data_IF_732892691164
#
_entry.id   IF_732892691164
#
_cell.length_a   1.000
_cell.length_b   1.000
_cell.length_c   1.000
_cell.angle_alpha   90.00
_cell.angle_beta   90.00
_cell.angle_gamma   90.00
#
_symmetry.space_group_name_H-M   'P 1'
#
loop_
_entity.id
_entity.type
_entity.pdbx_description
1 polymer ?
#
# COMPACT_ATOMS: atom_id res chain seq x y z
N UNK A 1 -2.10 -4.66 16.51
CA UNK A 1 -1.89 -3.53 17.46
C UNK A 1 -2.26 -3.38 18.45
N UNK A 2 -3.26 -3.79 19.06
CA UNK A 2 -4.12 -3.62 20.49
C UNK A 2 -3.01 -4.22 21.80
N UNK A 3 -2.09 -5.24 21.29
CA UNK A 3 -1.64 -6.34 22.58
C UNK A 3 0.15 -5.12 22.79
N UNK A 4 0.30 -3.76 21.78
CA UNK A 4 1.67 -3.32 21.45
C UNK A 4 1.10 -1.91 21.85
N UNK A 5 1.86 -1.20 23.27
CA UNK A 5 1.65 0.23 23.40
C UNK A 5 1.97 1.04 22.13
N UNK A 6 1.22 1.98 21.64
CA UNK A 6 1.31 2.97 20.53
C UNK A 6 2.47 3.55 20.38
N UNK A 7 3.17 4.11 21.49
CA UNK A 7 4.45 4.30 21.38
C UNK A 7 5.80 2.96 21.12
N UNK A 8 5.34 2.00 21.19
CA UNK A 8 6.56 1.25 20.61
C UNK A 8 6.41 0.50 19.32
N UNK A 9 5.35 1.10 18.89
CA UNK A 9 4.86 0.55 17.56
C UNK A 9 5.90 0.80 16.54
N UNK A 10 6.31 1.78 16.03
CA UNK A 10 7.75 1.96 15.45
C UNK A 10 9.12 1.91 15.43
N UNK A 11 9.05 1.64 16.91
CA UNK A 11 10.55 0.55 17.07
C UNK A 11 10.09 -0.67 17.02
N UNK A 12 9.39 -1.18 17.59
CA UNK A 12 9.34 -2.98 16.75
C UNK A 12 8.68 -3.11 15.40
N UNK A 13 8.20 -2.25 14.89
CA UNK A 13 7.55 -1.75 13.27
C UNK A 13 9.22 -1.95 12.40
N UNK A 14 10.15 -0.89 12.81
CA UNK A 14 11.26 -0.81 12.48
C UNK A 14 11.97 -2.08 12.18
N UNK A 15 12.00 -2.83 13.62
CA UNK A 15 13.16 -3.61 13.80
C UNK A 15 12.49 -5.03 12.95
N UNK A 16 11.65 -5.28 12.90
CA UNK A 16 10.46 -6.29 12.29
C UNK A 16 10.86 -6.16 10.57
N UNK A 17 10.74 -4.96 10.22
CA UNK A 17 10.89 -4.04 8.47
C UNK A 17 12.54 -4.84 7.96
N UNK A 18 13.46 -4.47 8.92
CA UNK A 18 14.86 -4.56 8.82
C UNK A 18 15.28 -5.98 8.58
N UNK A 19 14.73 -7.06 9.79
CA UNK A 19 14.89 -8.28 9.82
C UNK A 19 14.17 -9.28 8.57
N UNK A 20 13.06 -8.54 8.09
CA UNK A 20 12.38 -9.09 7.03
C UNK A 20 13.04 -8.98 5.53
N UNK A 21 13.29 -7.67 5.76
CA UNK A 21 13.76 -7.77 4.71
C UNK A 21 15.09 -8.20 4.27
N UNK A 22 15.99 -7.81 5.38
CA UNK A 22 17.02 -8.93 5.57
C UNK A 22 17.35 -10.29 5.02
N UNK A 23 16.29 -10.98 5.56
CA UNK A 23 15.85 -12.50 5.12
C UNK A 23 15.37 -12.30 3.72
N UNK A 24 14.48 -11.75 3.27
CA UNK A 24 14.23 -11.73 1.64
C UNK A 24 15.46 -11.57 0.98
N UNK A 25 16.29 -10.68 1.22
CA UNK A 25 17.58 -10.50 0.16
C UNK A 25 18.53 -11.32 0.50
N UNK A 26 18.23 -12.32 1.00
CA UNK A 26 19.54 -13.18 1.74
C UNK A 26 18.84 -14.37 1.36
N UNK A 27 17.82 -14.96 1.07
CA UNK A 27 17.73 -16.32 0.35
C UNK A 27 17.74 -16.40 -1.00
N UNK A 28 19.00 -17.14 -1.33
CA UNK A 28 19.42 -17.94 -2.54
C UNK A 28 18.11 -18.76 -3.46
N UNK A 29 18.55 -18.07 -4.16
CA UNK A 29 17.43 -19.22 -5.55
C UNK A 29 15.76 -18.79 -4.89
N UNK A 30 15.50 -17.77 -4.30
CA UNK A 30 13.95 -17.88 -3.87
C UNK A 30 13.32 -17.46 -5.44
N UNK A 31 12.36 -18.54 -5.37
CA UNK A 31 11.07 -18.52 -6.14
C UNK A 31 9.99 -18.58 -4.83
N UNK A 32 9.80 -17.37 -5.57
CA UNK A 32 7.77 -16.99 -4.84
C UNK A 32 6.88 -17.48 -5.53
N UNK A 33 5.75 -18.15 -4.93
CA UNK A 33 4.45 -17.89 -5.81
C UNK A 33 3.64 -17.00 -5.10
N UNK A 34 2.30 -17.15 -6.04
CA UNK A 34 1.34 -15.73 -5.52
C UNK A 34 0.84 -16.66 -4.17
N UNK A 35 0.32 -15.54 -3.32
CA UNK A 35 -0.26 -16.03 -1.82
C UNK A 35 -2.17 -15.80 -2.23
N UNK A 36 -2.20 -16.85 -1.33
CA UNK A 36 -3.93 -17.29 -1.42
C UNK A 36 -4.90 -16.11 -1.97
N UNK A 37 -4.11 -14.94 -1.31
CA UNK A 37 -4.98 -13.20 -1.53
C UNK A 37 -4.23 -12.06 -2.43
N UNK A 38 -4.90 -11.63 -3.35
CA UNK A 38 -3.92 -10.56 -4.11
C UNK A 38 -3.42 -9.85 -3.19
N UNK A 39 -3.55 -9.26 -2.29
CA UNK A 39 -3.17 -8.35 -0.99
C UNK A 39 -2.35 -8.67 -0.21
N UNK A 40 -1.76 -10.36 -0.16
CA UNK A 40 -1.06 -10.89 0.61
C UNK A 40 0.29 -10.74 -0.04
N UNK A 41 1.53 -10.50 0.18
CA UNK A 41 2.70 -10.45 0.16
C UNK A 41 3.38 -12.33 0.13
N UNK A 42 3.70 -12.67 -1.24
CA UNK A 42 4.10 -13.97 -1.53
C UNK A 42 5.62 -14.66 -0.73
N UNK A 43 5.93 -13.61 -0.19
CA UNK A 43 7.38 -13.69 0.55
C UNK A 43 7.30 -13.97 2.32
N UNK A 44 6.39 -13.46 2.55
CA UNK A 44 6.17 -13.26 4.07
C UNK A 44 4.60 -13.13 4.52
N UNK A 45 3.62 -13.48 3.65
CA UNK A 45 1.97 -14.00 4.12
C UNK A 45 1.68 -12.29 4.59
N UNK A 46 2.57 -11.48 4.83
CA UNK A 46 1.97 -9.89 5.44
C UNK A 46 1.36 -9.12 4.27
N UNK A 47 -0.10 -8.04 4.57
CA UNK A 47 -0.60 -7.63 3.95
C UNK A 47 0.66 -6.29 3.09
N UNK A 48 -0.31 -6.01 1.77
CA UNK A 48 0.20 -4.84 0.91
C UNK A 48 -0.11 -3.48 1.76
N UNK A 49 0.90 -2.43 1.98
CA UNK A 49 0.78 -1.33 2.89
C UNK A 49 0.24 -0.38 1.49
N UNK A 50 0.99 -0.71 0.30
CA UNK A 50 0.37 0.32 -0.92
C UNK A 50 0.47 -0.29 -2.16
N UNK A 51 0.20 0.14 -3.30
CA UNK A 51 0.39 -0.47 -4.29
C UNK A 51 0.94 1.14 -5.17
N UNK A 52 1.43 0.76 -6.30
CA UNK A 52 2.98 1.38 -6.72
C UNK A 52 2.68 1.35 -8.57
N UNK A 53 1.81 2.18 -9.52
CA UNK A 53 2.11 2.31 -10.92
C UNK A 53 3.29 2.73 -10.74
N UNK A 54 4.20 1.78 -11.80
CA UNK A 54 4.88 1.37 -12.78
C UNK A 54 5.06 2.72 -13.74
N UNK A 55 6.55 3.92 -14.24
CA UNK A 55 6.42 4.38 -15.26
C UNK A 55 7.78 4.32 -16.18
N UNK A 56 8.03 3.32 -16.25
CA UNK A 56 9.02 2.92 -17.09
C UNK A 56 9.47 1.66 -17.25
N UNK A 57 10.02 1.39 -19.15
CA UNK A 57 10.67 0.12 -19.61
C UNK A 57 9.69 -0.69 -19.62
N UNK A 58 10.14 -1.94 -19.36
CA UNK A 58 8.85 -2.52 -19.61
C UNK A 58 7.61 -3.12 -18.16
N UNK A 59 7.79 -2.63 -17.94
CA UNK A 59 7.26 -2.39 -16.49
C UNK A 59 6.10 -1.19 -16.75
N UNK A 60 5.87 -0.23 -17.34
CA UNK A 60 5.36 0.74 -17.23
C UNK A 60 3.84 0.89 -17.86
N UNK A 61 2.89 1.61 -16.37
CA UNK A 61 1.78 1.13 -16.67
C UNK A 61 1.61 -0.34 -15.64
N UNK A 62 2.57 -1.06 -15.28
CA UNK A 62 1.85 -2.35 -14.22
C UNK A 62 2.13 -1.90 -12.88
N UNK A 63 0.96 -2.15 -12.43
CA UNK A 63 0.55 -2.18 -10.60
C UNK A 63 1.35 -3.02 -10.34
N UNK A 64 2.11 -2.82 -9.01
CA UNK A 64 2.96 -3.89 -8.14
C UNK A 64 2.46 -3.24 -6.49
N UNK A 65 2.32 -4.34 -5.86
CA UNK A 65 1.62 -3.80 -4.17
C UNK A 65 3.08 -4.28 -3.33
N UNK A 66 3.64 -3.33 -2.73
CA UNK A 66 4.53 -2.98 -1.60
C UNK A 66 3.89 -3.55 -0.41
N UNK A 67 4.65 -4.82 0.05
CA UNK A 67 4.30 -5.53 1.15
C UNK A 67 5.19 -4.60 2.70
N UNK A 68 3.89 -4.52 3.23
CA UNK A 68 4.28 -4.07 4.79
C UNK A 68 4.85 -4.07 5.41
N UNK A 69 5.71 -5.15 5.44
CA UNK A 69 6.93 -5.82 6.01
C UNK A 69 7.90 -6.58 5.78
N UNK A 70 8.12 -7.02 4.56
CA UNK A 70 9.71 -7.39 4.05
C UNK A 70 9.83 -6.48 2.69
N UNK A 71 9.21 -5.08 2.23
CA UNK A 71 9.17 -4.72 1.30
C UNK A 71 9.36 -5.39 -0.17
N UNK A 72 8.95 -6.58 -0.30
CA UNK A 72 8.64 -7.21 -1.66
C UNK A 72 7.85 -6.91 -2.15
N UNK A 73 8.01 -6.30 -3.60
CA UNK A 73 6.81 -6.43 -4.56
C UNK A 73 6.46 -7.09 -5.43
N UNK A 74 5.21 -7.14 -5.77
CA UNK A 74 4.47 -8.26 -6.74
C UNK A 74 3.27 -8.02 -7.54
N UNK A 75 3.37 -8.40 -8.49
CA UNK A 75 2.30 -7.66 -9.60
C UNK A 75 1.21 -8.12 -9.50
N UNK A 76 0.22 -7.18 -9.72
CA UNK A 76 -1.35 -7.14 -9.70
C UNK A 76 -1.96 -6.76 -11.12
N UNK A 77 -3.07 -7.47 -11.27
CA UNK A 77 -3.59 -6.94 -12.32
C UNK A 77 -4.14 -5.58 -12.22
N UNK A 78 -4.22 -4.45 -13.00
CA UNK A 78 -4.91 -2.95 -12.73
C UNK A 78 -6.51 -3.35 -12.75
N UNK A 79 -7.13 -2.12 -11.61
CA UNK A 79 -8.39 -2.35 -11.92
C UNK A 79 -9.47 -3.76 -11.47
N UNK A 80 -8.75 -3.83 -9.95
CA UNK A 80 -9.18 -5.22 -9.60
C UNK A 80 -8.87 -4.75 -7.91
N UNK A 81 -9.65 -4.60 -6.95
CA UNK A 81 -9.70 -4.50 -5.68
C UNK A 81 -8.88 -5.96 -5.15
N UNK A 82 -7.70 -5.50 -4.63
CA UNK A 82 -7.10 -6.58 -4.22
C UNK A 82 -7.67 -7.30 -2.39
N UNK A 83 -8.90 -6.85 -1.95
CA UNK A 83 -9.46 -7.06 -1.32
C UNK A 83 -10.53 -8.73 -1.55
N UNK A 84 -11.61 -8.03 -2.26
CA UNK A 84 -12.75 -8.23 -2.58
C UNK A 84 -12.50 -8.76 -4.23
N UNK A 85 -11.62 -8.42 -4.91
CA UNK A 85 -11.59 -9.15 -6.49
C UNK A 85 -12.55 -8.62 -7.64
N UNK A 86 -13.37 -7.81 -7.11
CA UNK A 86 -14.20 -6.99 -7.64
C UNK A 86 -13.51 -6.11 -9.12
N UNK A 87 -13.92 -6.00 -10.08
CA UNK A 87 -13.37 -4.68 -10.99
C UNK A 87 -14.14 -3.67 -11.51
N UNK A 88 -15.30 -3.71 -10.82
CA UNK A 88 -16.59 -2.94 -11.38
C UNK A 88 -16.79 -1.53 -10.25
N UNK A 89 -16.70 -0.76 -10.94
CA UNK A 89 -16.76 0.52 -10.40
C UNK A 89 -16.03 1.16 -9.18
N UNK A 90 -14.52 0.55 -9.20
CA UNK A 90 -13.33 1.18 -8.42
C UNK A 90 -13.25 2.49 -8.81
N UNK A 91 -13.21 3.60 -8.10
CA UNK A 91 -12.67 5.01 -7.90
C UNK A 91 -11.40 5.68 -7.53
N UNK A 92 -11.03 6.61 -8.21
CA UNK A 92 -9.84 7.02 -7.81
C UNK A 92 -9.56 8.17 -6.70
N UNK A 93 -9.52 8.36 -5.97
CA UNK A 93 -9.68 9.64 -5.27
C UNK A 93 -8.66 10.24 -4.47
N UNK A 94 -8.29 11.40 -4.61
CA UNK A 94 -6.84 12.37 -4.12
C UNK A 94 -7.73 13.23 -3.45
N UNK A 95 -6.64 13.94 -2.42
CA UNK A 95 -6.53 15.38 -2.11
C UNK A 95 -6.91 16.59 -2.97
N UNK A 96 -7.46 17.42 -2.24
CA UNK A 96 -7.42 18.27 -3.41
C UNK A 96 -5.79 19.22 -3.38
N UNK A 97 -5.22 19.62 -3.91
CA UNK A 97 -3.61 20.19 -3.98
C UNK A 97 -3.81 21.25 -5.24
N UNK A 98 -3.36 22.58 -4.79
CA UNK A 98 -3.23 22.91 -5.94
C UNK A 98 -1.53 22.87 -7.01
N UNK A 99 -0.85 22.32 -6.41
CA UNK A 99 -0.17 21.74 -7.38
C UNK A 99 -0.17 20.65 -8.69
N UNK A 100 -1.33 19.77 -7.97
CA UNK A 100 -1.48 18.96 -9.16
C UNK A 100 -3.14 19.00 -9.20
N UNK A 101 -3.17 18.66 -10.60
CA UNK A 101 -4.92 18.26 -11.09
C UNK A 101 -5.05 16.93 -10.70
N UNK A 102 -6.72 16.68 -10.20
CA UNK A 102 -6.85 15.68 -9.67
C UNK A 102 -6.25 13.70 -10.39
N UNK A 103 -6.75 14.30 -11.58
CA UNK A 103 -6.17 12.89 -12.37
C UNK A 103 -4.45 12.92 -12.34
N UNK A 104 -4.12 13.87 -12.38
CA UNK A 104 -2.28 13.80 -12.03
C UNK A 104 -1.91 13.85 -10.51
N UNK A 105 -2.20 14.01 -10.00
CA UNK A 105 -2.01 13.68 -8.31
C UNK A 105 -0.94 12.55 -8.01
N UNK A 106 0.32 12.61 -7.33
CA UNK A 106 1.24 11.95 -7.41
C UNK A 106 0.54 10.29 -6.69
N UNK A 107 -0.12 10.62 -5.42
CA UNK A 107 -0.71 9.22 -4.75
C UNK A 107 -2.30 9.62 -4.71
N UNK A 108 -3.32 8.32 -5.01
CA UNK A 108 -4.53 8.55 -5.34
C UNK A 108 -4.86 7.13 -4.08
N UNK A 109 -6.08 7.12 -3.40
CA UNK A 109 -6.48 5.76 -2.86
C UNK A 109 -7.46 5.16 -4.46
N UNK A 110 -7.73 4.12 -4.91
CA UNK A 110 -8.40 3.20 -5.02
C UNK A 110 -8.96 2.90 -4.08
N UNK A 111 -10.75 2.99 -4.47
CA UNK A 111 -11.55 3.04 -3.14
C UNK A 111 -12.57 1.81 -4.26
N UNK A 112 -13.03 0.68 -3.45
CA UNK A 112 -13.80 -0.14 -3.60
C UNK A 112 -15.31 -0.31 -2.87
N UNK A 113 -16.13 0.59 -3.90
CA UNK A 113 -17.91 0.29 -3.29
C UNK A 113 -18.45 -0.69 -2.75
N UNK A 114 -18.00 -1.86 -3.49
CA UNK A 114 -17.87 -3.71 -3.15
C UNK A 114 -17.82 -3.87 -1.77
N UNK A 115 -16.70 -3.09 -1.26
CA UNK A 115 -16.07 -4.05 -0.09
C UNK A 115 -15.88 -3.05 0.85
N UNK A 116 -16.32 -1.27 0.34
CA UNK A 116 -16.28 0.16 1.41
C UNK A 116 -14.50 -0.23 2.36
N UNK A 117 -13.79 -0.77 0.84
CA UNK A 117 -12.48 -0.59 1.20
C UNK A 117 -11.19 0.25 0.49
N UNK A 118 -10.21 0.81 0.79
CA UNK A 118 -9.74 1.51 -0.06
C UNK A 118 -7.74 1.07 0.10
N UNK A 119 -7.10 1.32 -1.29
CA UNK A 119 -5.76 1.22 -0.90
C UNK A 119 -4.95 2.24 -1.51
N UNK A 120 -4.07 3.04 -1.29
CA UNK A 120 -3.17 3.87 -1.94
C UNK A 120 -2.37 3.99 -2.63
N UNK A 121 -2.43 4.31 -3.48
CA UNK A 121 -1.83 3.88 -4.86
C UNK A 121 -0.56 5.02 -5.43
N UNK A 122 0.80 4.83 -5.17
CA UNK A 122 1.90 5.98 -6.04
C UNK A 122 1.66 5.85 -7.31
N UNK A 123 1.58 6.96 -8.31
CA UNK A 123 1.93 7.35 -9.60
C UNK A 123 3.38 7.55 -9.92
N UNK A 124 3.94 6.91 -10.69
CA UNK A 124 5.45 7.07 -10.38
C UNK A 124 5.95 7.94 -11.60
N UNK A 125 5.08 7.95 -12.54
CA UNK A 125 4.69 8.32 -14.03
C UNK A 125 5.05 10.37 -13.00
N UNK A 126 4.07 10.87 -12.03
CA UNK A 126 3.68 11.66 -11.40
C UNK A 126 4.72 12.45 -10.31
N UNK A 127 5.25 11.66 -9.88
CA UNK A 127 6.58 11.66 -9.03
C UNK A 127 7.26 9.94 -8.94
N UNK A 128 8.48 10.37 -9.34
CA UNK A 128 9.77 9.28 -10.16
C UNK A 128 10.19 8.48 -8.83
N UNK A 129 10.30 10.03 -7.49
CA UNK A 129 11.43 9.07 -5.95
C UNK A 129 10.25 8.84 -4.96
N UNK A 130 8.77 8.95 -5.72
CA UNK A 130 7.78 8.20 -4.61
C UNK A 130 8.08 7.03 -4.02
N UNK A 131 8.20 7.28 -2.34
CA UNK A 131 8.21 5.83 -1.91
C UNK A 131 6.98 5.78 -1.11
N UNK A 132 7.08 4.17 -1.00
CA UNK A 132 5.50 3.87 -0.46
C UNK A 132 5.22 3.97 1.30
N UNK A 133 6.07 3.36 1.82
CA UNK A 133 6.07 3.89 3.60
C UNK A 133 6.08 5.31 3.72
N UNK A 134 6.88 6.18 3.35
CA UNK A 134 6.84 7.72 3.42
C UNK A 134 5.98 8.44 2.72
N UNK A 135 5.50 8.22 1.92
CA UNK A 135 4.44 8.36 0.85
C UNK A 135 2.51 8.45 1.70
N UNK A 136 2.79 6.82 2.37
CA UNK A 136 1.70 6.61 3.13
C UNK A 136 1.60 7.70 4.54
N UNK A 137 2.87 8.23 4.90
CA UNK A 137 2.80 8.39 6.51
C UNK A 137 2.90 10.03 6.17
N UNK A 138 2.90 10.62 4.66
CA UNK A 138 2.79 11.89 4.27
C UNK A 138 1.40 11.81 4.14
N UNK A 139 0.36 11.01 3.34
CA UNK A 139 -0.60 11.47 3.30
C UNK A 139 -2.05 11.29 4.23
N UNK A 140 -1.77 11.01 5.29
CA UNK A 140 -2.97 10.64 6.58
C UNK A 140 -4.17 11.25 6.37
N UNK A 141 -4.15 12.56 5.85
CA UNK A 141 -5.41 13.16 5.54
C UNK A 141 -5.86 12.30 4.67
N UNK A 142 -5.72 11.97 3.78
CA UNK A 142 -6.69 10.97 3.11
C UNK A 142 -7.08 10.03 3.37
N UNK A 143 -6.80 9.15 4.30
CA UNK A 143 -7.18 8.83 5.12
C UNK A 143 -8.51 8.56 6.04
N UNK A 144 -8.15 9.71 6.68
CA UNK A 144 -9.03 10.73 7.51
C UNK A 144 -10.66 11.33 6.48
N UNK A 145 -10.15 11.49 5.51
CA UNK A 145 -11.09 12.22 4.67
C UNK A 145 -11.94 10.41 4.23
N UNK A 146 -11.01 9.61 3.76
CA UNK A 146 -11.90 8.45 3.40
C UNK A 146 -12.17 7.41 4.26
N UNK A 147 -12.40 7.44 5.42
CA UNK A 147 -12.75 7.42 6.76
C UNK A 147 -14.43 7.93 6.95
N UNK A 148 -14.17 9.27 7.21
CA UNK A 148 -15.43 10.00 7.02
C UNK A 148 -16.43 9.67 5.35
N UNK A 149 -15.75 9.37 4.48
CA UNK A 149 -16.65 8.75 3.57
C UNK A 149 -16.86 7.10 3.95
N UNK A 150 -16.54 6.61 4.80
CA UNK A 150 -16.93 4.97 5.53
C UNK A 150 -15.88 4.35 4.78
N UNK A 151 -15.39 4.66 4.14
CA UNK A 151 -14.08 3.51 3.78
C UNK A 151 -13.14 3.28 4.76
N UNK A 152 -12.93 1.54 4.72
CA UNK A 152 -11.84 1.17 5.77
C UNK A 152 -10.74 0.79 4.78
N UNK A 153 -9.49 1.10 5.91
CA UNK A 153 -8.50 0.92 5.86
C UNK A 153 -7.35 -0.68 6.01
N UNK A 154 -7.76 -1.75 5.42
CA UNK A 154 -7.31 -2.89 5.54
C UNK A 154 -5.69 -3.15 5.35
N UNK A 155 -5.08 -1.71 5.40
CA UNK A 155 -3.19 -1.95 4.36
C UNK A 155 -2.86 -0.85 5.86
N UNK A 156 -1.96 -2.14 6.42
CA UNK A 156 -1.33 -1.47 7.72
C UNK A 156 -0.04 -0.83 6.92
N UNK A 157 0.46 0.06 8.17
CA UNK A 157 1.98 1.19 8.30
C UNK A 157 2.40 0.49 9.59
N UNK A 158 3.46 -0.34 9.75
CA UNK A 158 4.18 -0.40 10.94
C UNK A 158 4.93 0.52 11.76
N UNK A 159 5.16 1.44 11.50
CA UNK A 159 5.91 2.88 11.94
C UNK A 159 4.62 3.63 12.46
N UNK A 160 3.50 3.20 12.62
CA UNK A 160 2.31 3.66 12.96
C UNK A 160 1.17 3.22 13.75
N UNK A 161 0.99 3.51 14.63
CA UNK A 161 -0.28 3.09 15.27
C UNK A 161 -1.21 3.86 15.00
N UNK A 162 -2.50 3.20 14.43
CA UNK A 162 -3.65 3.77 14.95
C UNK A 162 -3.86 4.31 15.79
N UNK A 163 -4.26 5.78 16.13
CA UNK A 163 -4.75 5.90 17.12
C UNK A 163 -5.80 5.74 17.69
N UNK A 164 -5.46 5.63 19.46
CA UNK A 164 -7.03 5.13 19.59
C UNK A 164 -7.94 6.25 19.77
N UNK A 165 -9.13 5.90 19.62
CA UNK A 165 -10.79 6.36 20.03
C UNK A 165 -10.87 6.94 21.41
#
# INVERSE_FOLDING_TARGET
>A
YSLVPAALVPFLGAALQVAWSHWLLSTPNLALSPGDRLSQCPACGSPAMAGVIRHRGKHNGLRYLVCSLCACEWHVVRVKCVYCEQSKGLEYLSLEDDRHAANQAPLRAEVCPGCNSYLKLLYLENDADAEALSADLSSLMLDMRLTQDGYQRLAPNLLLAPGDE
#
